data_IF_810658800429
#
_entry.id   IF_810658800429
#
_cell.length_a   1.000
_cell.length_b   1.000
_cell.length_c   1.000
_cell.angle_alpha   90.00
_cell.angle_beta   90.00
_cell.angle_gamma   90.00
#
_symmetry.space_group_name_H-M   'P 1'
#
loop_
_entity.id
_entity.type
_entity.pdbx_description
1 polymer ?
#
# COMPACT_ATOMS: atom_id res chain seq x y z
N UNK A 1 -14.38 7.43 -19.11
CA UNK A 1 -13.59 6.75 -18.16
C UNK A 1 -14.24 6.38 -16.70
N UNK A 2 -14.90 7.10 -16.61
CA UNK A 2 -16.30 6.90 -15.09
C UNK A 2 -16.74 5.81 -14.82
N UNK A 3 -16.90 5.06 -16.46
CA UNK A 3 -17.42 3.76 -16.23
C UNK A 3 -16.13 2.36 -16.42
N UNK A 4 -15.07 3.12 -16.78
CA UNK A 4 -13.80 1.55 -16.24
C UNK A 4 -13.15 2.26 -14.68
N UNK A 5 -13.31 3.50 -14.30
CA UNK A 5 -12.75 3.05 -13.18
C UNK A 5 -13.26 2.86 -11.84
N UNK A 6 -15.07 3.17 -11.94
CA UNK A 6 -16.13 2.44 -11.46
C UNK A 6 -15.77 1.23 -11.22
N UNK A 7 -15.87 0.32 -12.51
CA UNK A 7 -15.30 -1.17 -12.32
C UNK A 7 -14.17 -1.90 -11.60
N UNK A 8 -13.31 -0.72 -12.00
CA UNK A 8 -12.23 -1.58 -10.90
C UNK A 8 -12.05 -1.16 -9.73
N UNK A 9 -12.82 -0.67 -9.07
CA UNK A 9 -13.63 0.20 -7.67
C UNK A 9 -14.59 -0.23 -7.18
N UNK A 10 -15.29 -1.31 -7.70
CA UNK A 10 -16.26 -1.37 -6.67
C UNK A 10 -16.47 -1.94 -5.93
N UNK A 11 -17.48 -1.71 -4.56
CA UNK A 11 -17.13 -1.36 -3.33
C UNK A 11 -18.09 -2.37 -3.12
N UNK A 12 -19.54 -2.12 -3.54
CA UNK A 12 -21.25 -3.03 -3.21
C UNK A 12 -20.83 -3.98 -4.21
N UNK A 13 -21.88 -5.40 -3.53
CA UNK A 13 -22.24 -6.53 -3.94
C UNK A 13 -23.23 -6.14 -5.23
N UNK A 14 -23.82 -4.77 -5.31
CA UNK A 14 -25.53 -4.88 -5.36
C UNK A 14 -25.64 -3.20 -6.08
N UNK A 15 -25.23 -2.40 -6.71
CA UNK A 15 -25.37 -0.81 -6.97
C UNK A 15 -27.16 -0.60 -7.77
N UNK A 16 -27.96 -0.23 -6.89
CA UNK A 16 -29.37 -0.06 -7.95
C UNK A 16 -28.91 1.20 -9.21
N UNK A 17 -27.99 1.82 -9.08
CA UNK A 17 -27.71 3.76 -9.36
C UNK A 17 -26.53 3.08 -10.68
N UNK A 18 -25.45 2.30 -10.88
CA UNK A 18 -24.47 2.38 -11.66
C UNK A 18 -24.17 0.75 -11.55
N UNK A 19 -24.51 -0.04 -13.00
CA UNK A 19 -24.65 -1.98 -13.08
C UNK A 19 -22.55 -1.82 -13.42
N UNK A 20 -22.11 -0.79 -13.20
CA UNK A 20 -20.78 -0.81 -13.19
C UNK A 20 -19.99 -1.09 -12.25
N UNK A 21 -20.83 -0.68 -11.06
CA UNK A 21 -20.08 -0.86 -9.37
C UNK A 21 -20.48 -1.96 -8.67
N UNK A 22 -21.10 -2.89 -9.59
CA UNK A 22 -21.25 -3.57 -8.63
C UNK A 22 -20.14 -4.97 -8.73
N UNK A 23 -20.49 -6.12 -7.85
CA UNK A 23 -19.15 -6.81 -8.11
C UNK A 23 -19.07 -7.81 -9.05
N UNK A 24 -18.08 -8.45 -9.08
CA UNK A 24 -17.02 -8.82 -10.14
C UNK A 24 -18.02 -10.26 -10.08
N UNK A 25 -19.06 -10.93 -10.95
CA UNK A 25 -19.35 -12.41 -11.02
C UNK A 25 -19.49 -12.94 -12.19
N UNK A 26 -19.61 -14.06 -12.59
CA UNK A 26 -20.15 -15.11 -14.09
C UNK A 26 -20.60 -14.19 -15.42
N UNK A 27 -21.72 -13.53 -14.01
CA UNK A 27 -22.84 -12.55 -15.11
C UNK A 27 -22.95 -11.16 -15.43
N UNK A 28 -21.95 -10.88 -14.45
CA UNK A 28 -21.63 -9.18 -14.71
C UNK A 28 -20.97 -8.58 -15.79
N UNK A 29 -20.56 -9.60 -16.88
CA UNK A 29 -20.31 -8.94 -17.82
C UNK A 29 -18.82 -8.17 -17.88
N UNK A 30 -18.26 -7.90 -16.90
CA UNK A 30 -16.85 -6.81 -16.62
C UNK A 30 -15.95 -7.41 -17.24
N UNK A 31 -15.46 -8.42 -17.65
CA UNK A 31 -14.53 -9.05 -18.35
C UNK A 31 -14.32 -8.74 -19.93
N UNK A 32 -15.94 -8.83 -20.46
CA UNK A 32 -15.82 -8.10 -22.00
C UNK A 32 -15.64 -7.28 -22.11
N UNK A 33 -16.26 -6.09 -21.23
CA UNK A 33 -16.41 -4.69 -20.87
C UNK A 33 -14.68 -4.51 -20.76
N UNK A 34 -13.46 -4.52 -19.71
CA UNK A 34 -12.84 -5.12 -19.76
C UNK A 34 -11.58 -5.26 -20.98
N UNK A 35 -12.20 -6.21 -21.71
CA UNK A 35 -11.28 -6.19 -23.40
C UNK A 35 -11.90 -5.13 -24.24
N UNK A 36 -12.61 -4.48 -23.98
CA UNK A 36 -13.12 -3.49 -24.79
C UNK A 36 -12.23 -2.24 -24.40
N UNK A 37 -12.38 -1.62 -23.00
CA UNK A 37 -11.83 -1.24 -22.57
C UNK A 37 -9.89 -1.16 -22.98
N UNK A 38 -9.41 -2.11 -23.20
CA UNK A 38 -7.95 -2.74 -23.37
C UNK A 38 -7.80 -2.20 -25.12
N UNK A 39 -8.24 -2.26 -25.72
CA UNK A 39 -8.38 -2.36 -27.42
C UNK A 39 -8.86 -0.72 -27.25
N UNK A 40 -9.64 -0.19 -26.52
CA UNK A 40 -9.97 1.28 -26.92
C UNK A 40 -8.70 2.36 -26.23
N UNK A 41 -8.26 2.04 -25.19
CA UNK A 41 -6.93 2.70 -24.31
C UNK A 41 -5.92 2.53 -25.33
N UNK A 42 -5.77 1.15 -25.90
CA UNK A 42 -4.53 0.80 -26.83
C UNK A 42 -4.06 2.16 -27.76
N UNK A 43 -5.41 2.36 -28.86
CA UNK A 43 -5.49 3.39 -29.66
C UNK A 43 -5.39 4.67 -29.11
N UNK A 44 -5.08 4.91 -27.38
CA UNK A 44 -4.39 6.09 -27.41
C UNK A 44 -3.36 6.76 -28.45
N UNK A 45 -3.24 7.97 -28.66
CA UNK A 45 -2.39 8.28 -28.87
C UNK A 45 -2.18 9.94 -28.23
N UNK A 46 -1.21 9.69 -27.01
CA UNK A 46 -0.75 11.03 -26.40
C UNK A 46 -0.16 12.09 -27.02
N UNK A 47 -0.50 13.35 -27.14
CA UNK A 47 0.88 13.87 -27.73
C UNK A 47 1.29 15.04 -27.02
N UNK A 48 1.99 15.69 -26.80
CA UNK A 48 2.29 17.41 -26.35
C UNK A 48 1.32 18.62 -26.34
N UNK A 49 0.81 19.07 -26.14
CA UNK A 49 0.15 20.71 -25.85
C UNK A 49 0.84 20.92 -27.01
N UNK A 50 2.21 21.23 -26.75
CA UNK A 50 3.09 22.73 -26.92
C UNK A 50 4.10 21.87 -28.05
N UNK A 51 4.56 20.82 -28.23
CA UNK A 51 5.34 20.44 -29.10
C UNK A 51 4.52 19.14 -30.33
N UNK A 52 3.14 19.32 -30.00
CA UNK A 52 2.44 17.94 -30.91
C UNK A 52 3.24 16.76 -30.92
N UNK A 53 4.26 16.32 -30.68
CA UNK A 53 5.16 15.25 -30.85
C UNK A 53 4.54 13.84 -29.46
N UNK A 54 4.87 13.00 -29.87
CA UNK A 54 3.98 11.83 -29.20
C UNK A 54 4.82 11.71 -28.00
N UNK A 55 4.03 11.49 -27.06
CA UNK A 55 4.22 10.97 -25.24
C UNK A 55 4.17 9.82 -25.28
N UNK A 56 5.41 9.18 -24.72
CA UNK A 56 4.84 7.62 -23.90
C UNK A 56 4.59 8.21 -22.49
N UNK A 57 3.52 7.41 -21.93
CA UNK A 57 2.41 7.85 -20.97
C UNK A 57 2.86 6.46 -20.24
N UNK A 58 3.39 6.31 -19.48
CA UNK A 58 3.39 5.01 -18.14
C UNK A 58 2.15 4.41 -17.58
N UNK A 59 1.04 6.14 -17.73
CA UNK A 59 -0.62 5.78 -17.10
C UNK A 59 -1.26 4.72 -18.14
N UNK A 60 -1.04 5.16 -19.82
CA UNK A 60 -1.77 4.43 -20.38
C UNK A 60 -1.34 2.74 -20.11
N UNK A 61 0.19 2.46 -20.04
CA UNK A 61 0.36 1.40 -20.20
C UNK A 61 0.05 0.85 -18.25
N UNK A 62 -0.25 1.40 -17.61
CA UNK A 62 -0.47 0.82 -16.29
C UNK A 62 -1.87 0.38 -16.40
N UNK A 63 -2.74 1.12 -16.74
CA UNK A 63 -4.09 0.71 -17.48
C UNK A 63 -4.32 -0.37 -18.07
N UNK A 64 -3.31 -1.19 -18.94
CA UNK A 64 -3.71 -1.81 -20.04
C UNK A 64 -3.29 -2.77 -18.90
N UNK A 65 -2.01 -3.12 -18.14
CA UNK A 65 -2.09 -4.16 -17.05
C UNK A 65 -2.93 -4.54 -16.18
N UNK A 66 -3.47 -3.33 -15.46
CA UNK A 66 -4.48 -3.63 -14.83
C UNK A 66 -5.23 -4.11 -14.91
N UNK A 67 -5.94 -3.71 -15.92
CA UNK A 67 -6.95 -5.15 -16.88
C UNK A 67 -6.84 -6.36 -17.36
N UNK A 68 -5.32 -6.29 -17.79
CA UNK A 68 -5.25 -7.69 -17.63
C UNK A 68 -4.93 -8.51 -16.63
N UNK A 69 -4.74 -7.78 -15.18
CA UNK A 69 -4.52 -8.50 -14.23
C UNK A 69 -5.79 -8.95 -13.53
N UNK A 70 -6.90 -8.35 -13.72
CA UNK A 70 -8.21 -8.16 -13.58
C UNK A 70 -8.70 -8.83 -13.80
N UNK A 71 -8.69 -9.19 -15.68
CA UNK A 71 -9.08 -10.47 -15.80
C UNK A 71 -8.34 -11.75 -15.16
N UNK A 72 -7.24 -11.81 -15.57
CA UNK A 72 -6.65 -13.09 -14.76
C UNK A 72 -7.19 -13.33 -13.69
N UNK A 73 -7.06 -12.63 -12.59
CA UNK A 73 -7.66 -12.88 -10.99
C UNK A 73 -9.25 -12.70 -11.11
N UNK A 74 -9.92 -12.51 -12.28
CA UNK A 74 -11.02 -13.11 -12.27
C UNK A 74 -11.55 -14.54 -12.48
N UNK A 75 -10.82 -15.05 -13.65
CA UNK A 75 -10.83 -16.47 -14.07
C UNK A 75 -10.34 -16.86 -12.84
N UNK A 76 -9.55 -17.04 -11.94
CA UNK A 76 -9.02 -17.97 -10.96
C UNK A 76 -10.10 -17.43 -10.07
N UNK A 77 -10.28 -16.42 -9.41
CA UNK A 77 -11.34 -16.30 -7.83
C UNK A 77 -12.55 -16.63 -8.25
N UNK A 78 -13.16 -16.30 -9.35
CA UNK A 78 -14.48 -16.63 -9.91
C UNK A 78 -15.24 -18.14 -9.73
N UNK A 79 -13.59 -18.76 -9.88
CA UNK A 79 -14.05 -20.48 -9.61
C UNK A 79 -14.13 -21.10 -7.96
N UNK A 80 -13.80 -19.83 -7.19
CA UNK A 80 -13.47 -20.38 -6.06
C UNK A 80 -14.93 -19.54 -5.53
N UNK A 81 -14.67 -18.35 -5.51
CA UNK A 81 -15.42 -17.42 -4.85
C UNK A 81 -17.04 -16.97 -5.83
N UNK A 82 -18.09 -16.31 -5.10
CA UNK A 82 -19.27 -16.15 -5.44
C UNK A 82 -19.30 -15.21 -6.68
N UNK A 83 -17.88 -13.90 -5.82
CA UNK A 83 -18.15 -12.32 -6.04
C UNK A 83 -16.83 -11.87 -6.17
N UNK A 84 -16.19 -10.93 -6.45
CA UNK A 84 -14.95 -10.27 -6.04
C UNK A 84 -15.38 -8.63 -6.09
N UNK A 85 -14.99 -7.92 -5.14
CA UNK A 85 -14.96 -6.72 -4.78
C UNK A 85 -13.63 -6.32 -5.65
N UNK A 86 -14.20 -5.36 -6.58
CA UNK A 86 -12.98 -4.54 -7.01
C UNK A 86 -12.19 -3.57 -6.44
N UNK A 87 -12.68 -3.37 -5.55
CA UNK A 87 -12.05 -1.92 -4.55
C UNK A 87 -11.42 -2.03 -3.29
N UNK A 88 -11.47 -3.60 -3.32
CA UNK A 88 -9.83 -4.04 -2.81
C UNK A 88 -8.83 -4.57 -2.76
N UNK A 89 -8.79 -4.17 -4.29
CA UNK A 89 -7.48 -3.94 -4.83
C UNK A 89 -6.80 -2.60 -4.82
N UNK A 90 -6.75 -1.85 -4.56
CA UNK A 90 -6.73 -0.85 -4.58
C UNK A 90 -5.65 -0.12 -3.34
N UNK A 91 -4.81 0.60 -3.32
CA UNK A 91 -4.30 1.10 -2.20
C UNK A 91 -5.00 1.97 -0.83
N UNK A 92 -6.40 2.44 -1.49
CA UNK A 92 -6.96 3.28 -0.51
C UNK A 92 -6.50 3.18 0.67
N UNK A 93 -7.15 2.09 1.01
CA UNK A 93 -7.05 1.40 2.36
C UNK A 93 -5.86 2.21 3.31
N UNK A 94 -4.23 1.30 2.74
CA UNK A 94 -3.05 2.14 3.19
C UNK A 94 -3.08 3.29 3.15
N UNK A 95 -3.69 4.36 1.96
CA UNK A 95 -3.47 5.94 2.36
C UNK A 95 -4.41 6.45 3.15
N UNK A 96 -5.61 5.57 3.58
CA UNK A 96 -6.61 6.20 4.36
C UNK A 96 -5.93 5.78 5.68
N UNK A 97 -5.10 4.70 5.84
CA UNK A 97 -4.24 4.27 7.53
C UNK A 97 -3.27 5.59 7.51
N UNK A 98 -2.34 5.70 6.54
CA UNK A 98 -1.07 6.84 6.67
C UNK A 98 -2.10 8.44 6.67
N UNK A 99 -3.17 8.75 5.97
CA UNK A 99 -3.72 10.06 6.50
C UNK A 99 -4.11 9.90 8.08
N UNK A 100 -4.67 8.59 8.68
CA UNK A 100 -5.41 8.58 10.37
C UNK A 100 -4.32 8.38 10.93
N UNK A 101 -3.00 8.51 10.90
CA UNK A 101 -1.71 8.21 11.29
C UNK A 101 -1.16 9.64 11.35
N UNK A 102 -1.58 10.53 10.28
CA UNK A 102 -1.11 11.77 10.24
C UNK A 102 -1.79 12.89 10.89
N UNK A 103 -3.11 12.78 11.37
CA UNK A 103 -3.93 13.06 11.64
C UNK A 103 -4.13 13.09 13.38
N UNK A 104 -3.44 12.39 13.95
CA UNK A 104 -2.75 11.71 14.92
C UNK A 104 -1.89 12.63 16.01
N UNK A 105 -1.13 13.77 15.00
CA UNK A 105 -0.22 14.23 15.35
C UNK A 105 -0.49 15.88 15.62
N UNK A 106 -1.76 15.91 15.21
CA UNK A 106 -2.71 17.32 15.68
C UNK A 106 -2.10 18.44 14.48
N UNK A 107 -1.10 19.59 14.66
CA UNK A 107 -0.40 20.47 14.31
C UNK A 107 1.13 20.04 13.27
N UNK A 108 1.55 18.41 13.82
CA UNK A 108 2.37 17.84 13.65
C UNK A 108 1.83 16.44 12.41
N UNK A 109 1.87 17.23 11.19
CA UNK A 109 1.00 16.40 9.88
C UNK A 109 2.49 15.56 9.23
N UNK A 110 3.37 15.94 9.36
CA UNK A 110 4.49 15.17 9.16
C UNK A 110 5.24 14.63 10.42
N UNK A 111 5.18 13.11 10.92
CA UNK A 111 5.64 12.60 12.02
C UNK A 111 7.13 12.03 11.51
N UNK A 112 7.92 11.85 12.43
CA UNK A 112 9.11 11.55 12.28
C UNK A 112 9.14 9.93 11.99
N UNK A 113 10.03 9.12 11.94
CA UNK A 113 9.90 7.79 11.48
C UNK A 113 9.76 7.18 13.22
N UNK A 114 10.12 7.15 14.28
CA UNK A 114 9.59 7.22 15.59
C UNK A 114 8.19 7.28 15.64
N UNK A 115 8.12 8.90 15.43
CA UNK A 115 6.76 8.55 16.18
C UNK A 115 5.31 7.95 15.27
N UNK A 116 6.12 7.80 13.57
CA UNK A 116 5.33 7.04 13.06
C UNK A 116 5.02 5.42 13.00
N UNK A 117 6.14 5.10 14.08
CA UNK A 117 6.43 3.73 14.75
C UNK A 117 5.23 3.60 15.63
N UNK A 118 5.79 4.62 16.69
CA UNK A 118 4.57 4.55 17.79
C UNK A 118 3.03 4.87 17.52
N UNK A 119 2.90 5.47 16.69
CA UNK A 119 1.41 6.26 16.01
C UNK A 119 0.71 4.66 15.48
N UNK A 120 1.70 3.82 14.64
CA UNK A 120 1.07 2.50 14.20
C UNK A 120 0.57 1.18 15.41
N UNK A 121 1.96 1.22 16.49
CA UNK A 121 1.91 0.46 17.89
C UNK A 121 0.47 0.66 18.24
N UNK A 122 0.09 2.41 18.72
CA UNK A 122 -1.03 2.31 19.10
C UNK A 122 -1.90 2.76 19.05
N UNK A 123 -2.10 1.84 16.99
CA UNK A 123 -3.42 1.93 16.67
C UNK A 123 -3.70 0.80 16.52
N UNK A 124 -2.48 0.22 16.63
CA UNK A 124 -2.64 -1.84 16.76
C UNK A 124 -3.56 -2.04 17.87
N UNK A 125 -2.43 -1.44 18.96
CA UNK A 125 -2.92 -2.09 20.29
C UNK A 125 -4.35 -1.82 20.67
N UNK A 126 -4.82 -0.39 20.29
CA UNK A 126 -6.40 0.62 20.29
C UNK A 126 -7.34 -0.17 19.69
N UNK A 127 -6.86 -0.95 18.14
CA UNK A 127 -7.52 -1.67 17.35
C UNK A 127 -7.89 -3.18 18.09
N UNK A 128 -7.00 -3.70 18.74
CA UNK A 128 -6.98 -4.99 19.58
C UNK A 128 -7.60 -4.88 20.70
N UNK A 129 -7.67 -3.66 21.59
CA UNK A 129 -8.75 -3.99 22.73
C UNK A 129 -9.92 -3.62 22.18
N UNK A 130 -10.47 -2.43 21.29
CA UNK A 130 -11.98 -2.32 21.00
C UNK A 130 -12.46 -2.98 19.78
N UNK A 131 -12.00 -4.17 19.73
CA UNK A 131 -12.64 -5.02 18.82
C UNK A 131 -13.26 -5.65 19.57
N UNK A 132 -14.56 -5.71 20.94
CA UNK A 132 -14.84 -5.65 21.72
C UNK A 132 -16.31 -5.25 21.09
N UNK A 133 -16.30 -3.82 20.96
CA UNK A 133 -17.52 -3.04 20.13
C UNK A 133 -18.21 -2.69 19.15
N UNK A 134 -18.83 -2.97 18.59
CA UNK A 134 -20.05 -3.04 17.55
C UNK A 134 -19.94 -1.71 17.24
N UNK A 135 -19.88 -0.79 16.96
CA UNK A 135 -19.74 -0.29 16.19
C UNK A 135 -20.88 0.43 15.22
N UNK A 136 -21.82 1.43 15.05
CA UNK A 136 -23.24 1.97 14.37
C UNK A 136 -22.63 2.34 12.67
N UNK A 137 -21.66 2.65 12.80
CA UNK A 137 -20.90 4.06 11.34
C UNK A 137 -20.10 2.88 10.62
N UNK A 138 -20.12 3.10 8.68
CA UNK A 138 -19.79 2.63 8.22
C UNK A 138 -17.96 2.60 8.26
N UNK A 139 -17.72 1.65 8.49
CA UNK A 139 -15.93 1.95 9.26
C UNK A 139 -15.53 1.58 7.83
N UNK A 140 -14.82 2.99 6.89
CA UNK A 140 -13.84 2.68 5.79
C UNK A 140 -12.65 1.76 6.35
N UNK A 141 -12.09 0.53 5.97
CA UNK A 141 -11.51 -0.67 6.48
C UNK A 141 -9.49 -0.37 6.77
N UNK A 142 -9.63 0.96 6.71
CA UNK A 142 -8.41 1.29 7.21
C UNK A 142 -8.12 0.83 8.59
N UNK A 143 -8.60 0.60 9.32
CA UNK A 143 -9.03 0.06 10.77
C UNK A 143 -8.89 -1.29 10.46
N UNK A 144 -8.88 -2.35 9.45
CA UNK A 144 -8.81 -3.27 9.04
C UNK A 144 -7.54 -3.99 8.37
N UNK A 145 -6.20 -3.31 8.22
CA UNK A 145 -5.91 -3.84 7.42
C UNK A 145 -4.97 -4.83 8.52
N UNK A 146 -5.21 -4.20 9.58
CA UNK A 146 -4.57 -5.77 10.58
C UNK A 146 -5.84 -6.47 11.20
N UNK A 147 -6.43 -7.44 10.98
CA UNK A 147 -7.44 -8.66 11.29
C UNK A 147 -6.42 -9.15 12.15
N UNK A 148 -6.75 -8.49 13.77
CA UNK A 148 -6.39 -9.46 14.83
C UNK A 148 -7.39 -10.58 15.59
N UNK A 149 -8.44 -10.42 14.96
CA UNK A 149 -9.12 -11.89 14.90
C UNK A 149 -8.55 -13.23 14.77
N UNK A 150 -7.54 -13.10 13.90
CA UNK A 150 -6.57 -14.11 13.81
C UNK A 150 -5.66 -14.40 14.34
N UNK A 151 -4.79 -13.49 15.74
CA UNK A 151 -3.60 -13.61 16.17
C UNK A 151 -4.21 -14.13 17.65
N UNK A 152 -3.90 -15.82 18.32
CA UNK A 152 -3.86 -15.84 19.27
C UNK A 152 -3.12 -14.91 20.49
N UNK A 153 -3.99 -14.37 21.20
CA UNK A 153 -3.77 -13.55 22.00
C UNK A 153 -2.05 -13.80 23.06
N UNK A 154 -2.04 -14.99 23.42
CA UNK A 154 -1.06 -15.08 24.08
C UNK A 154 0.36 -15.43 23.16
N UNK A 155 0.27 -15.06 21.71
CA UNK A 155 1.55 -14.88 21.01
C UNK A 155 2.37 -13.31 21.08
N UNK A 156 0.93 -12.15 21.19
CA UNK A 156 1.23 -11.25 21.40
C UNK A 156 1.69 -10.81 23.04
N UNK A 157 1.45 -11.64 23.85
CA UNK A 157 1.78 -10.87 25.30
C UNK A 157 3.46 -11.21 25.44
N UNK A 158 3.69 -12.62 24.50
CA UNK A 158 4.95 -12.94 24.73
C UNK A 158 5.87 -11.74 23.91
N UNK A 159 5.58 -11.40 23.16
CA UNK A 159 6.29 -10.11 22.06
C UNK A 159 5.94 -8.74 23.10
N UNK A 160 5.03 -8.56 23.82
CA UNK A 160 5.51 -7.62 24.55
C UNK A 160 6.11 -7.61 25.56
N UNK A 161 6.50 -8.75 26.71
CA UNK A 161 6.85 -9.10 27.47
C UNK A 161 8.77 -9.32 27.09
N UNK A 162 8.68 -9.37 25.77
CA UNK A 162 10.18 -9.21 25.35
C UNK A 162 10.67 -8.09 25.24
N UNK A 163 10.97 -7.99 26.58
CA UNK A 163 11.86 -7.25 27.10
C UNK A 163 13.28 -6.72 26.48
N UNK A 164 13.20 -6.03 24.87
CA UNK A 164 14.64 -5.01 24.73
C UNK A 164 14.46 -3.68 24.39
N UNK A 165 14.07 -3.38 25.79
CA UNK A 165 14.22 -1.89 26.11
C UNK A 165 15.79 -1.89 26.06
N UNK A 166 16.93 -1.48 25.48
CA UNK A 166 18.21 -1.09 24.96
C UNK A 166 17.73 0.46 25.77
N UNK A 167 17.71 0.28 27.09
CA UNK A 167 18.23 2.15 27.16
C UNK A 167 20.02 1.86 28.12
N UNK A 168 20.78 2.25 27.31
CA UNK A 168 22.39 2.61 27.99
C UNK A 168 22.64 3.87 26.92
N UNK A 169 22.88 4.82 27.86
CA UNK A 169 22.98 6.19 27.40
C UNK A 169 24.81 6.23 27.74
N UNK A 170 24.91 7.19 26.54
CA UNK A 170 26.35 8.25 26.39
C UNK A 170 27.43 7.75 27.50
N UNK A 171 28.60 6.38 26.57
CA UNK A 171 29.59 6.75 26.91
C UNK A 171 31.01 5.88 25.68
N UNK A 172 30.56 5.93 25.09
CA UNK A 172 31.80 5.72 23.88
C UNK A 172 32.01 7.00 22.67
N UNK A 173 32.19 8.16 23.40
CA UNK A 173 33.26 9.29 22.57
C UNK A 173 34.76 9.55 22.91
N UNK A 174 35.44 8.53 23.46
CA UNK A 174 36.66 8.81 24.20
C UNK A 174 37.45 7.64 23.27
N UNK A 175 37.75 6.44 22.53
CA UNK A 175 38.80 5.93 21.83
C UNK A 175 38.29 5.66 20.33
N UNK A 176 38.66 6.72 19.50
CA UNK A 176 39.40 6.17 18.16
C UNK A 176 39.51 7.74 17.32
N UNK A 177 40.56 8.20 18.09
CA UNK A 177 41.15 9.75 17.56
C UNK A 177 42.34 8.74 16.96
N UNK A 178 42.99 7.80 16.75
CA UNK A 178 43.68 7.18 15.83
C UNK A 178 43.72 5.79 14.83
N UNK A 179 43.09 6.92 13.41
CA UNK A 179 43.76 6.23 12.39
C UNK A 179 43.33 6.83 11.22
N UNK A 180 43.60 8.18 11.09
CA UNK A 180 44.34 9.01 10.13
C UNK A 180 45.45 8.65 9.31
N UNK A 181 45.14 7.85 7.89
CA UNK A 181 46.15 8.38 7.02
C UNK A 181 45.86 6.89 5.62
N UNK A 182 45.37 7.37 4.87
CA UNK A 182 46.05 7.00 3.33
C UNK A 182 45.53 5.79 2.75
N UNK A 183 44.63 5.64 2.00
CA UNK A 183 44.83 5.28 0.48
C UNK A 183 43.59 4.94 -0.57
N UNK A 184 43.26 5.47 -1.42
CA UNK A 184 42.13 4.68 -2.27
C UNK A 184 42.93 3.86 -2.91
N UNK A 185 41.94 2.64 -3.39
CA UNK A 185 41.70 1.75 -4.41
C UNK A 185 40.72 1.16 -4.71
N UNK A 186 40.09 1.14 -6.00
CA UNK A 186 39.08 0.10 -6.70
C UNK A 186 38.90 -1.27 -5.72
N UNK A 187 37.51 -1.49 -5.16
CA UNK A 187 36.88 -2.83 -5.03
C UNK A 187 35.71 -2.94 -4.65
N UNK A 188 34.74 -2.99 -5.55
CA UNK A 188 33.39 -3.72 -5.63
C UNK A 188 33.26 -4.69 -4.39
N UNK A 189 32.92 -4.26 -3.43
CA UNK A 189 32.30 -5.52 -2.61
C UNK A 189 30.84 -5.24 -2.58
N UNK A 190 30.11 -5.55 -3.16
CA UNK A 190 28.49 -5.76 -3.14
C UNK A 190 28.36 -6.05 -1.18
N UNK A 191 28.35 -5.44 -0.26
CA UNK A 191 28.53 -5.25 1.21
C UNK A 191 26.62 -5.59 1.22
N UNK A 192 26.17 -6.87 1.51
CA UNK A 192 25.51 -7.06 1.67
C UNK A 192 24.27 -6.10 2.82
N UNK A 193 23.28 -5.23 1.99
CA UNK A 193 23.19 -4.05 2.40
C UNK A 193 22.32 -4.62 4.02
N UNK A 194 22.13 -3.77 4.91
CA UNK A 194 21.54 -4.08 6.44
C UNK A 194 20.07 -3.40 6.36
N UNK A 195 19.00 -4.14 6.92
CA UNK A 195 17.59 -4.25 6.64
C UNK A 195 17.31 -2.72 6.43
N UNK A 196 18.35 -1.87 7.09
CA UNK A 196 18.19 -0.57 7.39
C UNK A 196 18.05 0.38 6.14
N UNK A 197 19.45 0.17 5.87
CA UNK A 197 19.94 0.72 4.42
C UNK A 197 18.95 0.11 3.16
N UNK A 198 18.60 -1.25 3.25
CA UNK A 198 17.43 -1.68 2.50
C UNK A 198 15.89 -0.84 2.30
N UNK A 199 15.90 -0.60 3.72
CA UNK A 199 14.45 0.06 4.15
C UNK A 199 14.64 1.41 3.28
N UNK A 200 15.56 2.03 3.37
CA UNK A 200 16.53 3.78 3.13
C UNK A 200 16.29 3.59 1.38
N UNK A 201 16.87 2.82 0.50
CA UNK A 201 16.86 2.52 -0.60
C UNK A 201 15.50 2.33 -1.24
N UNK A 202 14.60 1.25 -0.95
CA UNK A 202 13.17 1.28 -0.82
C UNK A 202 12.15 2.29 -0.92
N UNK A 203 12.27 3.58 0.05
CA UNK A 203 11.86 4.54 0.44
C UNK A 203 12.35 5.76 -0.50
N UNK A 204 13.56 5.74 -0.95
CA UNK A 204 14.37 6.67 -1.98
C UNK A 204 13.97 6.22 -3.10
N UNK A 205 13.85 5.19 -3.65
CA UNK A 205 13.58 4.40 -4.72
C UNK A 205 11.86 4.42 -5.61
N UNK A 206 11.30 4.66 -4.10
CA UNK A 206 9.64 5.03 -4.08
C UNK A 206 9.36 6.77 -4.31
N UNK A 207 10.29 7.47 -4.01
CA UNK A 207 10.06 9.08 -3.67
C UNK A 207 10.66 9.68 -5.65
N UNK A 208 11.60 8.60 -5.92
CA UNK A 208 12.25 9.12 -7.08
C UNK A 208 11.14 8.60 -8.15
N UNK A 209 10.41 7.27 -8.12
CA UNK A 209 9.47 6.70 -9.46
C UNK A 209 8.19 7.82 -9.07
N UNK A 210 7.67 8.88 -8.51
CA UNK A 210 6.54 9.70 -8.74
C UNK A 210 7.01 11.08 -9.77
#
# INVERSE_FOLDING_TARGET
>A
MDKLSDSVHARTLHSEKKKEMCTVSEISGHIEMWRKFISWIAKWQVRSRTTRKPLYVASKTGWIITLKAFIGISEVLLKKMKFILTGRFSQDTLENTSASIRRRGGFRDNPDVNEFCQQIQKVIITNFINSQQEKNWQVDEAYSIIDFSCFNKNELLEVIDSDDCVTESENEVRNLSALENVHDVDGLNFSTLDNVEENVLSYISGYLAQ
#
